data_IF_546737676153
#
_entry.id   IF_546737676153
#
_cell.length_a   1.000
_cell.length_b   1.000
_cell.length_c   1.000
_cell.angle_alpha   90.00
_cell.angle_beta   90.00
_cell.angle_gamma   90.00
#
_symmetry.space_group_name_H-M   'P 1'
#
loop_
_entity.id
_entity.type
_entity.pdbx_description
1 polymer ?
#
# COMPACT_ATOMS: atom_id res chain seq x y z
N UNK A 1 1.44 -1.74 -0.17
CA UNK A 1 2.82 -1.92 0.22
C UNK A 1 3.15 -3.10 0.61
N UNK A 2 4.82 -3.26 0.69
CA UNK A 2 5.77 -4.27 1.92
C UNK A 2 6.45 -3.86 2.34
N UNK A 3 6.03 -3.73 3.42
CA UNK A 3 7.67 -3.36 4.83
C UNK A 3 8.41 -4.17 4.82
N UNK A 4 9.43 -3.95 5.23
CA UNK A 4 10.42 -4.66 6.27
C UNK A 4 11.02 -3.75 7.36
N UNK A 5 10.87 -3.73 8.76
CA UNK A 5 11.51 -2.79 9.81
C UNK A 5 11.53 -1.53 9.59
N UNK A 6 10.70 -0.77 8.52
CA UNK A 6 10.96 1.00 8.48
C UNK A 6 9.51 1.14 8.65
N UNK A 7 8.97 1.08 10.04
CA UNK A 7 7.68 1.71 10.81
C UNK A 7 7.31 2.71 10.61
N UNK A 8 8.57 3.45 10.64
CA UNK A 8 8.95 5.41 10.89
C UNK A 8 8.19 5.89 9.51
N UNK A 9 8.88 5.28 8.50
CA UNK A 9 8.57 5.35 6.80
C UNK A 9 7.26 5.33 6.86
N UNK A 10 6.38 3.31 7.11
CA UNK A 10 5.46 2.92 7.04
C UNK A 10 4.09 4.32 7.58
N UNK A 11 4.64 4.77 8.52
CA UNK A 11 3.61 5.45 9.47
C UNK A 11 3.44 6.61 8.68
N UNK A 12 5.32 7.08 7.99
CA UNK A 12 4.84 8.75 7.26
C UNK A 12 3.95 8.46 5.81
N UNK A 13 4.16 7.24 5.60
CA UNK A 13 3.17 6.82 3.70
C UNK A 13 1.81 7.21 4.79
N UNK A 14 1.20 5.74 5.35
CA UNK A 14 -0.24 6.19 5.79
C UNK A 14 -0.44 7.43 6.09
N UNK A 15 -0.12 8.32 7.31
CA UNK A 15 -0.42 9.72 7.42
C UNK A 15 -0.93 10.33 5.91
N UNK A 16 0.29 10.90 5.41
CA UNK A 16 -0.19 11.20 3.82
C UNK A 16 -1.04 10.73 3.01
N UNK A 17 -0.90 9.75 3.42
CA UNK A 17 -1.99 8.64 2.23
C UNK A 17 -3.67 9.40 2.69
N UNK A 18 -3.49 9.17 4.16
CA UNK A 18 -4.88 9.23 4.72
C UNK A 18 -5.42 11.07 4.72
N UNK A 19 -4.14 11.93 4.82
CA UNK A 19 -4.92 13.28 4.53
C UNK A 19 -5.13 13.30 3.18
N UNK A 20 -4.82 12.66 2.16
CA UNK A 20 -5.47 13.23 0.72
C UNK A 20 -6.77 12.02 0.37
N UNK A 21 -6.49 10.85 0.78
CA UNK A 21 -7.74 9.69 0.73
C UNK A 21 -7.94 8.76 1.59
N UNK A 22 -8.59 9.55 2.35
CA UNK A 22 -9.43 9.18 4.00
C UNK A 22 -9.78 7.48 4.24
N UNK A 23 -10.37 6.98 3.26
CA UNK A 23 -11.17 6.08 2.77
C UNK A 23 -10.50 4.75 1.65
N UNK A 24 -9.56 5.30 1.23
CA UNK A 24 -8.79 4.32 0.39
C UNK A 24 -8.35 2.73 1.31
N UNK A 25 -8.54 1.52 1.35
CA UNK A 25 -7.78 0.66 1.72
C UNK A 25 -6.52 0.71 1.63
N UNK A 26 -5.20 0.68 2.69
CA UNK A 26 -4.43 0.31 2.79
C UNK A 26 -3.87 -1.25 3.03
N UNK A 27 -3.54 -1.80 2.11
CA UNK A 27 -2.89 -3.55 2.52
C UNK A 27 -1.51 -3.41 2.70
N UNK A 28 -1.39 -3.74 4.11
CA UNK A 28 0.52 -4.01 3.86
C UNK A 28 0.66 -5.59 4.53
N UNK A 29 1.75 -5.69 3.76
CA UNK A 29 2.58 -7.53 3.88
C UNK A 29 3.51 -7.13 4.65
N UNK A 30 4.19 -7.85 5.94
CA UNK A 30 4.99 -7.46 6.33
C UNK A 30 5.79 -8.57 6.50
N UNK A 31 6.97 -8.94 6.55
CA UNK A 31 7.60 -10.04 7.06
C UNK A 31 8.72 -9.84 7.70
N UNK A 32 9.23 -8.50 9.11
CA UNK A 32 9.70 -8.35 9.68
C UNK A 32 10.12 -9.43 10.94
N UNK A 33 11.30 -9.75 11.46
CA UNK A 33 11.33 -10.56 12.48
C UNK A 33 10.18 -10.65 13.72
N UNK A 34 9.90 -8.92 14.14
CA UNK A 34 9.43 -8.65 15.25
C UNK A 34 8.35 -8.02 14.83
N UNK A 35 7.21 -8.37 13.70
CA UNK A 35 6.12 -7.65 13.41
C UNK A 35 5.31 -6.26 14.41
N UNK A 36 5.75 -4.98 14.16
CA UNK A 36 4.77 -4.24 15.31
C UNK A 36 2.92 -4.78 14.38
N UNK A 37 2.75 -4.11 15.43
CA UNK A 37 0.84 -3.81 14.81
C UNK A 37 1.02 -2.97 14.24
N UNK A 38 0.22 -2.92 13.33
CA UNK A 38 0.04 -1.55 12.46
C UNK A 38 -1.98 -1.57 12.25
N UNK A 39 -2.62 -0.55 12.54
CA UNK A 39 -3.71 -0.41 12.96
C UNK A 39 -4.94 0.76 12.70
N UNK A 40 -5.74 0.68 12.23
CA UNK A 40 -6.32 2.05 11.74
C UNK A 40 -7.47 1.57 11.10
N UNK A 41 -8.46 2.80 10.64
CA UNK A 41 -9.24 2.94 9.38
C UNK A 41 -8.87 2.42 8.00
N UNK A 42 -9.46 1.01 7.31
CA UNK A 42 -8.88 1.03 6.25
C UNK A 42 -7.97 0.25 6.05
N UNK A 43 -7.30 -0.09 7.09
CA UNK A 43 -5.68 -0.78 7.03
C UNK A 43 -5.83 -2.10 7.01
N UNK A 44 -5.26 -2.82 6.23
CA UNK A 44 -5.61 -4.88 6.28
C UNK A 44 -4.10 -5.04 6.30
N UNK A 45 -3.31 -5.61 7.52
CA UNK A 45 -1.55 -5.71 8.03
C UNK A 45 -1.90 -7.23 7.83
N UNK A 46 -0.79 -8.30 7.14
CA UNK A 46 -0.65 -8.95 7.21
C UNK A 46 0.57 -9.66 7.40
N UNK A 47 1.37 -10.02 8.41
CA UNK A 47 1.98 -10.54 8.82
C UNK A 47 2.54 -11.96 8.20
N UNK A 48 3.71 -11.70 7.84
CA UNK A 48 4.42 -13.22 6.67
C UNK A 48 5.16 -13.67 7.45
N UNK A 49 5.83 -15.03 7.54
CA UNK A 49 6.82 -15.62 7.85
C UNK A 49 8.11 -14.45 7.60
N UNK A 50 9.14 -14.52 8.89
CA UNK A 50 10.39 -13.52 8.20
C UNK A 50 11.04 -13.79 7.50
N UNK A 51 11.67 -12.51 6.42
CA UNK A 51 12.61 -12.85 5.86
C UNK A 51 11.65 -13.49 4.02
N UNK A 52 10.72 -14.19 3.80
CA UNK A 52 10.40 -14.17 2.88
C UNK A 52 10.51 -13.61 1.89
N UNK A 53 10.68 -12.12 1.58
CA UNK A 53 11.37 -11.05 0.70
C UNK A 53 9.93 -10.47 -0.01
N UNK A 54 10.80 -9.74 -0.95
CA UNK A 54 9.56 -9.18 -1.54
C UNK A 54 8.49 -9.06 -2.89
N UNK A 55 8.81 -10.83 -3.24
CA UNK A 55 7.86 -11.14 -4.47
C UNK A 55 6.86 -12.11 -3.98
N UNK A 56 7.05 -12.30 -2.44
CA UNK A 56 5.79 -13.50 -1.52
C UNK A 56 5.29 -11.90 -1.02
N UNK A 57 5.73 -11.06 -0.95
CA UNK A 57 5.24 -9.82 0.03
C UNK A 57 4.03 -9.29 -1.03
N UNK A 58 4.47 -9.25 -2.06
CA UNK A 58 3.93 -8.60 -3.29
C UNK A 58 2.70 -9.40 -3.71
N UNK A 59 3.03 -10.88 -3.65
CA UNK A 59 1.94 -11.61 -4.06
C UNK A 59 0.95 -11.65 -2.99
N UNK A 60 1.38 -11.89 -1.89
CA UNK A 60 0.14 -11.76 -0.60
C UNK A 60 -0.52 -10.51 -1.13
N UNK A 61 -0.24 -9.30 -0.60
CA UNK A 61 -1.22 -7.67 -0.83
C UNK A 61 -1.80 -8.16 -1.72
N UNK A 62 -0.98 -8.16 -3.01
CA UNK A 62 -1.92 -8.61 -4.63
C UNK A 62 -3.55 -9.42 -4.43
N UNK A 63 -2.69 -10.30 -3.46
CA UNK A 63 -4.23 -11.56 -3.44
C UNK A 63 -5.24 -11.02 -2.71
N UNK A 64 -5.44 -9.92 -1.82
CA UNK A 64 -5.69 -9.68 -0.70
C UNK A 64 -6.89 -8.62 -1.60
N UNK A 65 -6.95 -7.93 -2.69
CA UNK A 65 -7.15 -6.53 -3.17
C UNK A 65 -8.44 -7.32 -4.13
N UNK A 66 -9.41 -6.24 -3.52
CA UNK A 66 -11.22 -6.74 -4.50
C UNK A 66 -11.12 -5.80 -5.64
N UNK A 67 -10.90 -4.70 -5.31
CA UNK A 67 -10.99 -3.41 -6.45
C UNK A 67 -10.54 -3.51 -7.33
N UNK A 68 -11.24 -2.92 -8.52
CA UNK A 68 -10.70 -3.00 -9.74
C UNK A 68 -9.55 -2.55 -10.12
N UNK A 69 -8.76 -1.35 -9.54
CA UNK A 69 -7.65 -0.86 -9.54
C UNK A 69 -6.52 -1.30 -7.68
N UNK A 70 -5.60 -1.21 -8.57
CA UNK A 70 -4.70 -1.45 -7.13
C UNK A 70 -3.50 -0.51 -7.13
N UNK A 71 -3.23 0.40 -6.68
CA UNK A 71 -1.60 1.38 -7.22
C UNK A 71 -0.63 0.52 -5.69
N UNK A 72 0.66 0.03 -6.22
CA UNK A 72 1.60 -0.20 -5.09
C UNK A 72 2.70 0.64 -5.25
N UNK A 73 2.63 1.25 -3.93
CA UNK A 73 3.76 1.70 -3.55
C UNK A 73 4.98 1.21 -2.53
N UNK A 74 6.03 1.93 -2.52
CA UNK A 74 7.05 1.42 -1.95
C UNK A 74 6.80 2.42 -0.29
N UNK A 75 7.34 2.12 0.77
CA UNK A 75 6.73 2.66 2.15
C UNK A 75 7.39 3.86 2.03
N UNK A 76 8.35 4.37 1.50
CA UNK A 76 8.87 5.56 1.59
C UNK A 76 8.31 6.65 0.17
N UNK A 77 7.37 6.08 -0.03
CA UNK A 77 6.48 6.98 -0.59
C UNK A 77 5.66 8.12 0.10
N UNK A 78 5.45 9.45 -0.80
CA UNK A 78 4.82 11.00 0.45
C UNK A 78 3.55 10.89 -0.75
N UNK A 79 2.39 11.29 0.08
CA UNK A 79 1.42 11.66 -0.78
C UNK A 79 1.32 13.15 -0.85
N UNK A 80 0.93 13.67 -1.83
CA UNK A 80 0.71 15.28 -1.06
C UNK A 80 -0.10 15.73 -1.99
N UNK A 81 -0.50 17.24 -2.19
CA UNK A 81 -1.78 17.89 -3.00
C UNK A 81 -1.40 17.86 -4.07
N UNK A 82 -0.47 17.34 -4.88
CA UNK A 82 -0.51 17.08 -6.17
C UNK A 82 -0.51 15.56 -6.76
N UNK A 83 -0.95 14.27 -5.47
CA UNK A 83 -0.76 13.21 -6.14
C UNK A 83 -2.25 13.03 -6.21
N UNK A 84 -2.73 12.37 -7.55
CA UNK A 84 -4.19 13.00 -8.26
C UNK A 84 -5.02 11.09 -8.62
N UNK A 85 -4.89 10.13 -7.51
CA UNK A 85 -5.38 9.04 -7.94
C UNK A 85 -6.14 9.09 -9.37
N UNK A 86 -7.33 9.76 -8.88
CA UNK A 86 -8.43 9.89 -9.68
C UNK A 86 -7.86 10.22 -11.20
N UNK A 87 -7.15 10.89 -11.34
CA UNK A 87 -6.51 11.35 -12.89
C UNK A 87 -5.52 10.11 -13.34
N UNK A 88 -4.83 9.28 -12.37
CA UNK A 88 -4.47 7.89 -12.97
C UNK A 88 -5.69 7.20 -13.56
N UNK A 89 -6.57 6.87 -12.96
CA UNK A 89 -8.20 5.78 -13.16
C UNK A 89 -8.33 6.73 -14.72
N UNK A 90 -8.91 8.08 -14.51
CA UNK A 90 -8.95 8.12 -15.38
C UNK A 90 -8.50 8.22 -16.69
N UNK A 91 -7.17 8.02 -17.09
CA UNK A 91 -6.60 7.51 -18.28
C UNK A 91 -6.24 6.05 -18.45
N UNK A 92 -6.55 5.09 -17.53
CA UNK A 92 -6.80 3.73 -17.37
C UNK A 92 -8.01 3.73 -18.10
N UNK A 93 -9.54 4.45 -17.73
CA UNK A 93 -10.90 4.15 -18.07
C UNK A 93 -11.05 4.67 -19.50
N UNK A 94 -10.10 5.92 -19.66
CA UNK A 94 -10.64 6.16 -21.22
C UNK A 94 -9.46 5.70 -21.99
N UNK A 95 -8.50 5.04 -22.03
CA UNK A 95 -7.48 4.48 -22.78
C UNK A 95 -7.59 3.46 -23.14
N UNK A 96 -6.86 2.51 -23.46
CA UNK A 96 -6.56 1.38 -23.85
C UNK A 96 -4.90 1.06 -23.26
N UNK A 97 -4.61 1.84 -22.51
CA UNK A 97 -3.18 1.59 -21.72
C UNK A 97 -3.42 0.89 -20.41
N UNK A 98 -2.79 -0.53 -20.25
CA UNK A 98 -2.58 -1.34 -19.36
C UNK A 98 -1.14 -0.97 -18.97
N UNK A 99 -1.15 -1.19 -17.27
CA UNK A 99 0.27 -0.29 -16.64
C UNK A 99 0.74 -1.74 -15.69
#
# INVERSE_FOLDING_TARGET
TKTFLRYDKLQDLIDSIRQYYPTVTIVIADDSEHPKTVSGPYIEHYIMPFGKGWFAGRNLAVSQVTTKYVLWVDDDFIFTANTKLEKLVDVLEKTTLDL
#
